data_IF_658052932053
#
_entry.id   IF_658052932053
#
_cell.length_a   1.000
_cell.length_b   1.000
_cell.length_c   1.000
_cell.angle_alpha   90.00
_cell.angle_beta   90.00
_cell.angle_gamma   90.00
#
_symmetry.space_group_name_H-M   'P 1'
#
loop_
_entity.id
_entity.type
_entity.pdbx_description
1 polymer ?
#
# COMPACT_ATOMS: atom_id res chain seq x y z
N UNK A 1 -21.29 -64.25 -11.70
CA UNK A 1 -19.12 -63.65 -12.14
C UNK A 1 -20.12 -62.13 -13.53
N UNK A 2 -18.84 -61.29 -13.31
CA UNK A 2 -19.36 -59.99 -13.75
C UNK A 2 -20.42 -59.32 -13.88
N UNK A 3 -20.41 -58.00 -13.69
CA UNK A 3 -19.75 -57.10 -12.76
C UNK A 3 -20.46 -55.99 -13.16
N UNK A 4 -20.94 -54.70 -11.84
CA UNK A 4 -21.58 -53.52 -11.65
C UNK A 4 -20.23 -52.49 -13.05
N UNK A 5 -20.93 -52.17 -13.98
CA UNK A 5 -20.21 -51.20 -14.69
C UNK A 5 -20.19 -50.16 -14.14
N UNK A 6 -18.67 -49.69 -13.88
CA UNK A 6 -18.40 -48.16 -13.07
C UNK A 6 -19.20 -46.85 -13.35
N UNK A 7 -19.88 -46.68 -12.53
CA UNK A 7 -20.64 -44.94 -12.21
C UNK A 7 -19.07 -43.80 -12.52
N UNK A 8 -18.94 -43.33 -13.90
CA UNK A 8 -18.03 -42.84 -13.82
C UNK A 8 -18.34 -41.53 -12.63
N UNK A 9 -17.75 -41.18 -11.93
CA UNK A 9 -18.00 -39.93 -10.91
C UNK A 9 -18.11 -38.32 -12.02
N UNK A 10 -19.59 -38.19 -11.98
CA UNK A 10 -19.55 -36.80 -12.51
C UNK A 10 -18.40 -36.00 -12.28
N UNK A 11 -18.29 -35.33 -13.23
CA UNK A 11 -16.98 -34.50 -12.67
C UNK A 11 -17.48 -33.32 -11.59
N UNK A 12 -16.99 -33.04 -11.08
CA UNK A 12 -17.65 -32.04 -9.75
C UNK A 12 -17.39 -30.64 -10.39
N UNK A 13 -18.00 -29.74 -10.67
CA UNK A 13 -18.58 -28.93 -10.91
C UNK A 13 -17.67 -27.61 -9.71
N UNK A 14 -16.10 -27.99 -10.00
CA UNK A 14 -14.99 -27.29 -8.76
C UNK A 14 -14.48 -26.00 -9.56
N UNK A 15 -15.75 -25.36 -9.68
CA UNK A 15 -15.47 -23.83 -9.70
C UNK A 15 -13.99 -23.13 -9.45
N UNK A 16 -13.49 -22.91 -9.78
CA UNK A 16 -11.80 -22.74 -8.95
C UNK A 16 -12.30 -21.56 -7.90
N UNK A 17 -11.55 -21.47 -6.78
CA UNK A 17 -11.91 -20.41 -5.80
C UNK A 17 -10.22 -19.75 -5.60
N UNK A 18 -10.31 -18.25 -6.10
CA UNK A 18 -11.31 -17.26 -6.63
C UNK A 18 -12.20 -18.47 -7.80
N UNK A 19 -13.39 -18.01 -7.91
CA UNK A 19 -14.36 -17.42 -9.12
C UNK A 19 -13.82 -16.72 -10.28
N UNK A 20 -13.11 -17.09 -11.36
CA UNK A 20 -12.42 -16.27 -12.50
C UNK A 20 -13.71 -15.36 -13.25
N UNK A 21 -12.93 -14.38 -12.95
CA UNK A 21 -13.82 -13.13 -13.94
C UNK A 21 -14.11 -13.24 -15.56
N UNK A 22 -15.18 -13.15 -15.85
CA UNK A 22 -15.34 -13.22 -16.97
C UNK A 22 -14.01 -13.03 -18.47
N UNK A 23 -13.50 -12.13 -18.54
CA UNK A 23 -12.38 -11.77 -18.88
C UNK A 23 -11.28 -12.73 -19.47
N UNK A 24 -11.34 -13.45 -18.03
CA UNK A 24 -10.30 -14.52 -17.94
C UNK A 24 -10.83 -15.76 -18.53
N UNK A 25 -12.34 -15.85 -18.25
CA UNK A 25 -13.05 -17.09 -19.01
C UNK A 25 -13.08 -17.05 -20.63
N UNK A 26 -13.37 -16.20 -20.69
CA UNK A 26 -12.90 -16.00 -22.40
C UNK A 26 -11.56 -15.84 -23.02
N UNK A 27 -10.39 -15.41 -21.91
CA UNK A 27 -9.20 -15.86 -22.13
C UNK A 27 -8.40 -16.84 -22.38
N UNK A 28 -9.46 -17.87 -21.72
CA UNK A 28 -9.12 -19.90 -21.37
C UNK A 28 -9.06 -20.25 -22.47
N UNK A 29 -10.23 -19.53 -23.49
CA UNK A 29 -11.07 -20.60 -24.68
C UNK A 29 -10.11 -19.82 -25.59
N UNK A 30 -9.54 -18.77 -25.61
CA UNK A 30 -8.40 -18.73 -26.65
C UNK A 30 -7.01 -19.13 -26.63
N UNK A 31 -6.61 -19.68 -24.85
CA UNK A 31 -5.55 -20.18 -24.39
C UNK A 31 -5.83 -21.56 -23.89
N UNK A 32 -5.83 -22.57 -25.00
CA UNK A 32 -6.33 -23.91 -23.82
C UNK A 32 -4.72 -24.10 -23.18
N UNK A 33 -4.76 -25.00 -22.23
CA UNK A 33 -3.36 -25.61 -21.76
C UNK A 33 -2.36 -24.41 -21.22
N UNK A 34 -3.21 -23.54 -20.86
CA UNK A 34 -2.18 -22.10 -20.33
C UNK A 34 -2.40 -21.68 -18.98
N UNK A 35 -1.59 -20.95 -18.24
CA UNK A 35 -1.66 -20.22 -17.14
C UNK A 35 -1.90 -18.34 -17.38
N UNK A 36 -2.98 -18.16 -16.92
CA UNK A 36 -3.55 -17.06 -17.26
C UNK A 36 -3.31 -16.38 -16.05
N UNK A 37 -2.55 -15.40 -16.01
CA UNK A 37 -2.24 -14.37 -14.43
C UNK A 37 -2.88 -13.40 -13.98
N UNK A 38 -3.53 -13.19 -12.75
CA UNK A 38 -4.02 -12.25 -11.71
C UNK A 38 -2.82 -11.26 -11.44
N UNK A 39 -2.60 -9.94 -12.38
CA UNK A 39 -1.96 -8.65 -11.61
C UNK A 39 -2.64 -7.96 -10.95
N UNK A 40 -2.00 -7.88 -9.20
CA UNK A 40 -2.71 -6.88 -9.04
C UNK A 40 -3.22 -5.36 -9.59
N UNK A 41 -4.09 -4.77 -9.54
CA UNK A 41 -4.61 -3.90 -10.31
C UNK A 41 -4.25 -2.20 -9.92
N UNK A 42 -3.10 -2.45 -8.68
CA UNK A 42 -2.57 -1.06 -8.38
C UNK A 42 -1.53 -1.06 -8.78
N UNK A 43 -1.00 -2.20 -9.74
CA UNK A 43 0.22 -1.88 -10.99
C UNK A 43 -0.17 -1.05 -12.39
N UNK A 44 0.90 -0.29 -12.07
CA UNK A 44 0.74 0.49 -13.50
C UNK A 44 2.21 0.62 -14.56
N UNK A 45 3.01 -0.11 -14.49
CA UNK A 45 4.16 -0.88 -15.01
C UNK A 45 3.29 -0.76 -16.65
N UNK A 46 5.15 -0.80 -16.91
CA UNK A 46 4.84 -0.90 -18.74
C UNK A 46 4.98 -2.52 -19.11
N UNK A 47 4.92 -3.45 -20.07
CA UNK A 47 4.82 -4.17 -20.09
C UNK A 47 3.98 -5.38 -19.42
N UNK A 48 4.59 -6.75 -18.78
CA UNK A 48 4.14 -8.20 -17.95
C UNK A 48 4.35 -7.33 -16.72
N UNK A 49 3.66 -7.52 -15.66
CA UNK A 49 3.56 -7.76 -14.40
C UNK A 49 4.80 -8.48 -13.82
N UNK A 50 5.61 -7.75 -13.29
CA UNK A 50 6.54 -8.65 -12.38
C UNK A 50 6.51 -9.67 -11.67
N UNK A 51 6.56 -10.44 -11.39
CA UNK A 51 6.07 -11.37 -10.24
C UNK A 51 5.25 -11.62 -9.05
N UNK A 52 6.39 -10.38 -8.20
CA UNK A 52 6.08 -9.45 -6.95
C UNK A 52 4.67 -8.81 -7.32
N UNK A 53 4.15 -8.49 -8.56
CA UNK A 53 2.76 -7.53 -8.32
C UNK A 53 1.30 -8.72 -8.96
N UNK A 54 1.79 -9.94 -9.26
CA UNK A 54 0.99 -11.22 -9.56
C UNK A 54 0.09 -11.83 -8.31
N UNK A 55 -1.04 -10.99 -7.85
CA UNK A 55 -2.22 -12.44 -6.95
C UNK A 55 -1.74 -13.55 -7.08
N UNK A 56 -2.00 -14.61 -8.27
CA UNK A 56 -1.44 -16.17 -8.20
C UNK A 56 -2.53 -16.00 -10.19
N UNK A 57 -2.63 -17.37 -10.59
CA UNK A 57 -3.07 -17.54 -11.81
C UNK A 57 -4.04 -18.84 -12.17
N UNK A 58 -4.75 -18.40 -12.93
CA UNK A 58 -5.54 -19.46 -13.03
C UNK A 58 -4.65 -20.48 -14.08
N UNK A 59 -5.00 -21.72 -13.99
CA UNK A 59 -4.74 -22.64 -15.30
C UNK A 59 -5.99 -23.41 -16.26
N UNK A 60 -5.80 -23.18 -17.62
CA UNK A 60 -6.90 -23.63 -18.57
C UNK A 60 -6.56 -24.93 -18.73
N UNK A 61 -7.65 -25.80 -19.16
CA UNK A 61 -7.34 -27.04 -19.56
C UNK A 61 -7.46 -27.30 -21.12
N UNK A 62 -7.18 -28.58 -22.14
CA UNK A 62 -6.85 -28.42 -23.27
C UNK A 62 -8.91 -27.77 -24.12
N UNK A 63 -9.47 -27.52 -23.59
CA UNK A 63 -10.92 -27.29 -23.99
C UNK A 63 -11.32 -25.63 -23.27
N UNK A 64 -9.93 -25.39 -23.29
CA UNK A 64 -9.91 -23.67 -22.65
C UNK A 64 -10.33 -23.28 -21.39
N UNK A 65 -11.23 -24.88 -20.73
CA UNK A 65 -12.14 -24.28 -19.58
C UNK A 65 -11.13 -23.92 -18.43
N UNK A 66 -11.39 -23.37 -17.67
CA UNK A 66 -10.71 -22.63 -16.37
C UNK A 66 -11.04 -24.26 -15.15
N UNK A 67 -9.67 -24.80 -14.82
CA UNK A 67 -9.60 -25.95 -14.19
C UNK A 67 -8.81 -25.55 -12.64
N UNK A 68 -8.17 -24.86 -12.30
CA UNK A 68 -7.31 -24.87 -11.48
C UNK A 68 -7.11 -23.02 -11.07
N UNK A 69 -6.41 -22.85 -9.63
CA UNK A 69 -6.04 -21.57 -9.13
C UNK A 69 -4.75 -22.03 -8.68
N UNK A 70 -4.13 -20.86 -8.42
CA UNK A 70 -2.10 -21.58 -7.66
C UNK A 70 -2.53 -19.92 -7.14
N UNK A 71 -2.18 -19.74 -5.76
CA UNK A 71 -2.05 -18.60 -5.30
C UNK A 71 -0.17 -17.83 -5.57
N UNK A 72 -0.11 -16.79 -5.53
CA UNK A 72 1.41 -16.71 -5.80
C UNK A 72 2.41 -16.29 -4.70
N UNK A 73 3.30 -17.50 -4.25
CA UNK A 73 3.96 -16.56 -3.05
C UNK A 73 4.96 -15.40 -2.75
N UNK A 74 4.97 -15.17 -3.90
CA UNK A 74 6.11 -13.93 -4.23
C UNK A 74 5.12 -12.77 -3.94
N UNK A 75 4.09 -12.95 -4.15
CA UNK A 75 2.98 -11.37 -4.43
C UNK A 75 3.03 -10.25 -3.10
N UNK A 76 2.92 -9.64 -3.20
CA UNK A 76 3.10 -8.22 -2.49
C UNK A 76 2.29 -7.77 -2.86
N UNK A 77 1.53 -7.36 -1.43
CA UNK A 77 -0.70 -6.92 -1.22
C UNK A 77 -0.29 -5.26 -1.59
N UNK A 78 -1.18 -4.95 -2.19
CA UNK A 78 -1.51 -3.45 -2.75
C UNK A 78 -1.78 -3.03 -1.76
N UNK A 79 -1.82 -1.22 -1.10
CA UNK A 79 -2.61 -1.22 -0.85
C UNK A 79 -4.44 -1.88 0.01
N UNK A 80 -4.66 -1.63 -1.19
CA UNK A 80 -6.04 -2.13 -1.48
C UNK A 80 -6.17 -3.45 -0.74
N UNK A 81 -5.76 -4.03 -1.91
CA UNK A 81 -6.02 -5.89 -1.13
C UNK A 81 -5.50 -5.83 0.16
N UNK A 82 -4.41 -4.96 1.10
CA UNK A 82 -4.27 -5.22 2.77
C UNK A 82 -5.32 -4.66 3.27
N UNK A 83 -6.65 -4.39 2.64
CA UNK A 83 -7.89 -3.73 3.15
C UNK A 83 -7.49 -2.49 3.47
N UNK A 84 -6.77 -1.24 2.85
CA UNK A 84 -6.68 -0.43 3.83
C UNK A 84 -7.51 0.41 3.10
N UNK A 85 -8.09 1.70 4.01
CA UNK A 85 -9.00 2.56 3.39
C UNK A 85 -8.43 3.07 2.48
N UNK A 86 -8.88 3.95 1.44
CA UNK A 86 -8.70 5.21 0.13
C UNK A 86 -8.22 6.45 1.51
N UNK A 87 -6.74 6.62 0.89
CA UNK A 87 -5.81 7.63 1.17
C UNK A 87 -6.81 8.85 1.86
N UNK A 88 -6.16 9.72 2.97
CA UNK A 88 -6.86 10.93 3.24
C UNK A 88 -6.30 12.10 2.65
N UNK A 89 -5.46 11.93 1.85
CA UNK A 89 -4.32 13.08 1.38
C UNK A 89 -3.27 12.85 0.61
N UNK A 90 -3.19 13.54 -0.35
CA UNK A 90 -1.59 12.79 -1.16
C UNK A 90 0.08 12.33 -0.42
N UNK A 91 -0.13 12.84 0.67
CA UNK A 91 1.09 12.36 1.35
C UNK A 91 0.67 10.84 1.82
N UNK A 92 -0.40 10.64 2.47
CA UNK A 92 -1.60 9.27 2.85
C UNK A 92 -1.07 8.43 1.93
N UNK A 93 -1.79 8.82 0.55
CA UNK A 93 -1.13 7.88 -0.86
C UNK A 93 -0.32 7.52 -1.08
N UNK A 94 1.36 8.18 -0.74
CA UNK A 94 2.59 8.03 -1.22
C UNK A 94 2.87 7.03 -0.09
N UNK A 95 2.72 7.21 1.31
CA UNK A 95 2.87 6.63 2.31
C UNK A 95 2.45 5.31 2.12
N UNK A 96 1.28 4.84 1.64
CA UNK A 96 0.74 3.75 1.49
C UNK A 96 1.45 2.74 0.39
N UNK A 97 1.58 3.71 -0.78
CA UNK A 97 1.79 2.77 -1.84
C UNK A 97 3.53 2.99 -1.59
N UNK A 98 4.29 3.77 -0.99
CA UNK A 98 6.03 3.27 -0.96
C UNK A 98 5.93 2.07 0.28
N UNK A 99 5.06 1.94 1.40
CA UNK A 99 5.30 1.33 2.11
C UNK A 99 4.75 -0.54 1.26
N UNK A 100 3.75 -0.72 0.46
CA UNK A 100 3.31 -1.55 -0.03
C UNK A 100 4.52 -2.06 -1.48
N UNK A 101 5.31 -0.88 -1.64
CA UNK A 101 6.39 -1.25 -2.61
C UNK A 101 5.67 -0.79 -4.34
N UNK A 102 4.64 -0.53 -4.40
CA UNK A 102 3.96 -0.04 -5.29
C UNK A 102 3.83 1.69 -5.47
N UNK A 103 4.67 2.73 -4.93
CA UNK A 103 5.89 3.82 -5.13
C UNK A 103 6.94 4.06 -4.73
N UNK A 104 7.84 4.73 -5.07
CA UNK A 104 8.92 4.96 -4.58
C UNK A 104 8.67 5.79 -3.00
N UNK A 105 9.77 5.77 -2.54
CA UNK A 105 10.19 6.42 -1.09
C UNK A 105 10.24 7.71 -1.38
N UNK A 106 11.02 8.27 -2.54
CA UNK A 106 11.18 9.65 -2.79
C UNK A 106 9.88 10.59 -2.83
N UNK A 107 8.67 9.97 -3.21
CA UNK A 107 7.18 10.48 -3.83
C UNK A 107 6.48 10.87 -2.33
N UNK A 108 6.75 10.35 -0.92
CA UNK A 108 6.78 10.77 0.39
C UNK A 108 7.18 12.09 0.72
N UNK A 109 8.37 12.21 0.66
CA UNK A 109 9.48 13.66 0.49
C UNK A 109 9.01 14.64 -0.28
N UNK A 110 8.37 14.56 -1.80
CA UNK A 110 7.80 15.33 -2.86
C UNK A 110 6.53 15.68 -2.08
N UNK A 111 5.61 14.60 -1.55
CA UNK A 111 4.39 15.27 -1.48
C UNK A 111 4.44 16.04 -0.02
N UNK A 112 5.39 16.14 0.53
CA UNK A 112 5.51 16.49 1.79
C UNK A 112 6.34 17.88 1.42
N UNK A 113 6.69 18.47 0.17
CA UNK A 113 7.24 20.00 -0.12
C UNK A 113 6.55 21.09 -0.09
N UNK A 114 6.49 21.70 0.46
CA UNK A 114 5.51 22.81 0.47
C UNK A 114 4.10 22.61 1.22
N UNK A 115 3.77 21.26 1.68
CA UNK A 115 2.78 21.27 2.87
C UNK A 115 2.65 21.44 3.97
N UNK A 116 1.68 22.08 4.37
CA UNK A 116 1.60 22.19 6.07
C UNK A 116 0.84 21.17 6.84
N UNK A 117 1.21 20.49 7.75
CA UNK A 117 1.13 19.59 8.90
C UNK A 117 0.15 19.73 10.18
N UNK A 118 -0.32 19.24 10.91
CA UNK A 118 -0.81 19.26 12.15
C UNK A 118 -0.07 18.23 13.08
N UNK A 119 0.62 19.19 13.94
CA UNK A 119 1.67 18.54 15.12
C UNK A 119 0.51 18.72 16.48
N UNK A 120 0.40 18.08 16.99
CA UNK A 120 -0.05 17.89 18.85
C UNK A 120 1.11 18.77 19.67
N UNK A 121 0.86 19.91 20.53
CA UNK A 121 1.56 20.57 20.96
C UNK A 121 1.52 21.06 21.92
N UNK A 122 2.42 20.56 23.33
CA UNK A 122 2.32 20.97 24.58
C UNK A 122 1.66 22.41 25.05
N UNK A 123 1.06 22.24 26.37
CA UNK A 123 0.93 23.43 26.85
C UNK A 123 1.59 24.68 26.49
N UNK A 124 2.87 24.99 26.77
CA UNK A 124 3.94 25.49 26.37
C UNK A 124 3.76 25.56 25.07
N UNK A 125 3.19 25.14 24.37
CA UNK A 125 2.79 25.01 22.53
C UNK A 125 4.12 24.63 21.67
N UNK A 126 4.98 23.95 22.11
CA UNK A 126 6.34 23.26 22.18
C UNK A 126 5.93 21.40 21.00
N UNK A 127 6.20 21.11 19.89
CA UNK A 127 5.82 19.86 19.85
C UNK A 127 5.71 19.08 20.95
N UNK A 128 4.68 17.81 20.55
CA UNK A 128 4.62 16.63 21.40
C UNK A 128 5.92 15.60 20.64
N UNK A 129 6.47 15.42 21.54
CA UNK A 129 7.46 14.04 21.56
C UNK A 129 7.16 12.84 22.25
N UNK A 130 7.51 11.78 21.46
CA UNK A 130 7.07 10.11 22.12
C UNK A 130 7.82 9.80 21.35
N UNK A 131 7.56 8.24 21.35
CA UNK A 131 8.74 7.19 20.94
C UNK A 131 7.91 6.34 19.82
N UNK A 132 8.48 6.17 18.80
CA UNK A 132 7.62 5.10 18.16
C UNK A 132 7.56 3.87 18.59
N UNK A 133 6.93 2.64 18.27
CA UNK A 133 7.21 1.52 18.59
C UNK A 133 8.33 0.69 18.73
N UNK A 134 9.43 0.93 17.82
CA UNK A 134 11.04 0.51 18.13
C UNK A 134 11.63 1.21 18.78
N UNK A 135 11.18 2.42 19.23
CA UNK A 135 12.12 3.18 20.38
C UNK A 135 12.41 4.24 20.10
N UNK A 136 12.55 4.70 18.84
CA UNK A 136 13.01 6.27 17.74
C UNK A 136 11.98 6.73 18.46
N UNK A 137 13.11 8.00 19.12
CA UNK A 137 12.42 9.45 19.22
C UNK A 137 11.22 10.32 18.24
N UNK A 138 10.01 10.72 18.49
CA UNK A 138 9.76 10.78 17.27
C UNK A 138 9.38 12.62 17.64
N UNK A 139 8.70 12.95 16.48
CA UNK A 139 7.46 14.52 17.07
C UNK A 139 6.77 13.90 16.13
N UNK A 140 5.23 14.12 16.23
CA UNK A 140 3.96 13.30 15.80
C UNK A 140 3.72 14.54 15.03
N UNK A 141 3.41 14.26 13.33
CA UNK A 141 2.36 15.09 12.86
C UNK A 141 1.83 14.40 11.80
N UNK A 142 0.22 14.84 11.18
CA UNK A 142 -0.48 14.53 10.85
C UNK A 142 -1.14 15.41 9.96
N UNK A 143 -1.22 14.56 8.62
CA UNK A 143 -1.36 15.15 7.29
C UNK A 143 -3.01 15.64 6.70
N UNK A 144 -4.04 14.67 7.60
CA UNK A 144 -5.27 14.93 7.61
C UNK A 144 -5.96 15.04 8.93
N UNK A 145 -7.18 15.86 8.98
CA UNK A 145 -7.87 15.71 10.29
C UNK A 145 -8.09 14.49 10.53
N UNK A 146 -8.57 13.39 9.26
CA UNK A 146 -9.20 11.98 9.94
C UNK A 146 -8.01 11.45 11.03
N UNK A 147 -6.28 11.47 10.74
CA UNK A 147 -5.57 10.75 11.34
C UNK A 147 -5.60 11.56 13.00
N UNK A 148 -5.38 12.83 12.73
CA UNK A 148 -5.60 14.00 14.00
C UNK A 148 -6.27 13.69 14.94
N UNK A 149 -7.70 13.70 14.38
CA UNK A 149 -8.47 13.48 15.39
C UNK A 149 -8.93 11.98 16.24
N UNK A 150 -8.36 11.16 15.37
CA UNK A 150 -7.83 9.56 16.16
C UNK A 150 -6.96 9.72 17.42
N UNK A 151 -6.11 10.71 16.94
CA UNK A 151 -5.18 11.03 17.98
C UNK A 151 -5.99 11.30 19.87
N UNK A 152 -7.41 11.78 19.99
CA UNK A 152 -7.58 12.27 20.67
C UNK A 152 -8.28 13.90 20.28
N UNK A 153 -9.08 14.81 21.43
CA UNK A 153 -9.28 15.97 21.66
C UNK A 153 -7.93 17.03 22.14
N UNK A 154 -6.75 17.09 21.50
CA UNK A 154 -5.67 17.37 22.21
C UNK A 154 -5.59 19.07 21.21
N UNK A 155 -4.61 20.06 21.80
CA UNK A 155 -4.74 20.99 21.28
C UNK A 155 -3.08 20.69 19.77
N UNK A 156 -3.27 20.90 19.05
CA UNK A 156 -2.60 21.29 17.91
C UNK A 156 -2.07 22.23 17.20
N UNK A 157 -1.57 22.85 16.47
CA UNK A 157 -0.90 23.55 15.73
C UNK A 157 -0.76 23.29 14.15
N UNK A 158 -0.88 24.01 13.18
CA UNK A 158 -0.99 23.56 11.75
C UNK A 158 0.61 24.69 11.28
N UNK A 159 1.54 23.89 10.71
CA UNK A 159 2.81 24.83 10.26
C UNK A 159 3.32 23.35 8.97
N UNK A 160 3.83 24.59 8.61
CA UNK A 160 5.00 24.19 6.96
C UNK A 160 5.26 23.41 7.36
N UNK A 161 6.10 21.97 6.66
CA UNK A 161 6.49 21.08 7.23
C UNK A 161 8.08 21.40 7.27
N UNK A 162 8.64 22.67 6.20
CA UNK A 162 9.96 23.13 6.64
C UNK A 162 10.17 23.96 8.29
N UNK A 163 8.92 24.65 8.58
CA UNK A 163 9.17 25.19 9.57
C UNK A 163 8.90 23.71 11.18
N UNK A 164 8.63 23.14 11.16
CA UNK A 164 8.65 21.98 11.95
C UNK A 164 9.84 21.54 11.87
N UNK A 165 10.29 20.57 10.92
CA UNK A 165 12.09 20.60 10.51
C UNK A 165 13.02 21.46 11.81
N UNK A 166 12.57 23.26 11.76
CA UNK A 166 13.53 23.45 12.36
C UNK A 166 13.15 23.44 14.01
N UNK A 167 12.00 22.79 14.56
CA UNK A 167 11.53 22.34 15.75
C UNK A 167 11.53 20.99 16.42
N UNK A 168 12.02 20.22 15.42
CA UNK A 168 12.42 19.05 15.96
C UNK A 168 13.42 18.99 16.60
N UNK A 169 13.64 18.38 17.82
CA UNK A 169 15.18 17.97 17.78
C UNK A 169 16.09 17.32 17.05
N UNK A 170 17.49 17.18 17.31
CA UNK A 170 18.56 16.66 16.38
C UNK A 170 18.28 15.64 16.55
N UNK A 171 18.15 14.54 17.57
CA UNK A 171 17.83 13.00 17.97
C UNK A 171 16.00 12.41 17.60
N UNK A 172 15.47 13.39 16.93
CA UNK A 172 14.23 13.09 16.79
C UNK A 172 13.87 12.89 15.22
N UNK A 173 13.15 12.47 14.68
CA UNK A 173 12.61 11.87 13.48
C UNK A 173 11.17 12.44 13.84
N UNK A 174 10.65 12.44 12.65
CA UNK A 174 9.40 12.69 12.13
C UNK A 174 8.59 11.49 12.20
N UNK A 175 6.85 11.50 12.91
CA UNK A 175 6.31 10.61 12.37
C UNK A 175 5.51 10.92 12.01
N UNK A 176 4.96 10.48 11.30
CA UNK A 176 3.72 11.13 10.19
C UNK A 176 2.91 9.69 10.02
N UNK A 177 0.71 10.43 10.60
CA UNK A 177 -0.46 9.62 10.57
C UNK A 177 -0.18 7.98 11.52
N UNK A 178 0.56 8.42 13.06
CA UNK A 178 0.91 7.15 13.37
C UNK A 178 -0.40 6.75 14.13
N UNK A 179 -1.70 7.24 13.86
CA UNK A 179 -3.09 6.52 14.04
C UNK A 179 -3.74 5.95 12.58
N UNK A 180 -3.25 6.03 11.61
CA UNK A 180 -3.20 5.80 10.23
C UNK A 180 -3.41 4.11 9.98
N UNK A 181 -3.85 3.19 9.66
CA UNK A 181 -3.68 1.70 8.93
C UNK A 181 -2.15 1.81 8.86
N UNK A 182 -1.19 2.63 8.60
CA UNK A 182 0.03 2.75 7.63
C UNK A 182 0.56 4.13 8.16
N UNK A 183 1.56 4.35 9.36
CA UNK A 183 2.45 5.37 9.22
C UNK A 183 3.93 5.42 9.08
N UNK A 184 4.31 6.08 8.59
CA UNK A 184 6.11 6.25 8.42
C UNK A 184 6.68 7.18 9.11
N UNK A 185 7.78 6.59 9.56
CA UNK A 185 8.71 7.56 10.34
C UNK A 185 9.86 8.28 9.63
N UNK A 186 9.99 9.35 9.19
CA UNK A 186 11.27 9.96 8.77
C UNK A 186 11.94 10.52 9.48
N UNK A 187 13.08 10.14 9.06
CA UNK A 187 14.46 10.85 9.54
C UNK A 187 14.62 12.27 9.15
N UNK A 188 15.00 13.66 10.24
CA UNK A 188 15.31 14.64 10.10
C UNK A 188 16.26 15.31 9.22
N UNK A 189 17.21 14.60 9.42
CA UNK A 189 18.84 15.14 8.68
C UNK A 189 18.51 14.60 7.50
N UNK A 190 18.97 15.87 6.48
CA UNK A 190 18.97 15.68 5.28
C UNK A 190 17.73 16.32 4.75
N UNK A 191 16.37 15.86 5.37
CA UNK A 191 15.20 15.83 5.12
C UNK A 191 14.61 17.62 4.21
N UNK A 192 15.49 18.84 4.87
CA UNK A 192 15.17 20.08 4.55
C UNK A 192 15.75 20.43 3.36
N UNK A 193 16.79 19.83 2.93
CA UNK A 193 17.65 19.86 1.51
C UNK A 193 16.74 19.18 0.66
N UNK A 194 16.35 18.23 0.89
CA UNK A 194 15.44 17.46 -0.25
C UNK A 194 14.18 18.02 -0.28
N UNK A 195 13.45 18.76 0.70
CA UNK A 195 12.05 19.47 0.17
C UNK A 195 12.89 20.85 -0.24
N UNK A 196 13.99 21.43 0.18
CA UNK A 196 14.52 22.61 -0.60
C UNK A 196 14.91 22.25 -2.35
N UNK A 197 15.10 20.96 -2.40
CA UNK A 197 15.43 20.39 -4.00
C UNK A 197 15.13 20.30 -4.96
N UNK A 198 13.55 20.64 -4.25
CA UNK A 198 12.18 19.81 -5.37
C UNK A 198 11.81 21.06 -6.34
N UNK A 199 12.73 21.83 -7.10
CA UNK A 199 11.98 22.54 -7.64
C UNK A 199 12.10 21.75 -8.93
N UNK A 200 11.05 21.72 -9.95
CA UNK A 200 10.82 21.35 -10.93
C UNK A 200 11.77 21.80 -12.01
N UNK A 201 12.07 20.69 -12.77
CA UNK A 201 12.68 20.52 -13.94
C UNK A 201 12.02 21.09 -15.18
N UNK A 202 11.98 22.27 -16.00
CA UNK A 202 11.21 22.72 -16.75
C UNK A 202 11.13 22.03 -18.05
#
# INVERSE_FOLDING_TARGET
>A
MSEPGAETPAAADTTPDPAPPEEYVQAARLAPDHWLYLPDPAWQGEGPPPDWAVVGQWRSDSDGTIVEWEDNPEYRPSPEAMGWPEPADDIDRAIQLATTGYGPAEAVTAALSGAEVAVLVTADGEPVRASAPDGTPVVLAYTSDRYLHAAGRLSFAHLPVGTILTRVPPDHALYLNSNAPVGMVLPTDGLAGLLEGGTPLE
#
